data_IF_446830240655
#
_entry.id   IF_446830240655
#
_cell.length_a   1.000
_cell.length_b   1.000
_cell.length_c   1.000
_cell.angle_alpha   90.00
_cell.angle_beta   90.00
_cell.angle_gamma   90.00
#
_symmetry.space_group_name_H-M   'P 1'
#
loop_
_entity.id
_entity.type
_entity.pdbx_description
1 polymer ?
#
# COMPACT_ATOMS: atom_id res chain seq x y z
N UNK A 1 -9.32 -7.17 11.27
CA UNK A 1 -9.86 -6.16 10.88
C UNK A 1 -10.98 -6.39 9.81
N UNK A 2 -11.97 -6.35 10.13
CA UNK A 2 -13.10 -7.05 9.16
C UNK A 2 -12.65 -6.21 7.78
N UNK A 3 -12.60 -6.29 6.81
CA UNK A 3 -12.54 -5.46 5.46
C UNK A 3 -13.88 -4.63 4.28
N UNK A 4 -15.15 -6.06 4.40
CA UNK A 4 -16.25 -5.62 4.20
C UNK A 4 -16.70 -4.16 4.33
N UNK A 5 -16.77 -3.90 5.71
CA UNK A 5 -17.27 -2.13 6.09
C UNK A 5 -16.18 -1.13 5.35
N UNK A 6 -15.15 -1.32 5.39
CA UNK A 6 -14.08 -0.66 4.60
C UNK A 6 -14.36 -0.51 3.11
N UNK A 7 -14.16 -1.58 2.69
CA UNK A 7 -14.27 -1.86 1.34
C UNK A 7 -15.94 -0.80 0.85
N UNK A 8 -17.13 -1.04 1.62
CA UNK A 8 -18.11 0.36 1.06
C UNK A 8 -17.91 1.12 1.77
N UNK A 9 -17.34 1.88 2.63
CA UNK A 9 -17.11 2.97 2.86
C UNK A 9 -16.09 3.45 1.68
N UNK A 10 -15.19 3.03 0.73
CA UNK A 10 -14.26 3.45 0.10
C UNK A 10 -14.58 3.27 -1.36
N UNK A 11 -16.62 3.15 -1.76
CA UNK A 11 -17.19 2.53 -2.85
C UNK A 11 -17.92 3.98 -2.64
N UNK A 12 -18.12 4.22 -1.65
CA UNK A 12 -19.36 5.13 -1.37
C UNK A 12 -18.68 6.43 -0.93
N UNK A 13 -17.75 6.49 -0.40
CA UNK A 13 -17.15 7.90 -0.26
C UNK A 13 -15.79 8.44 -1.14
N UNK A 14 -14.81 7.46 -1.35
CA UNK A 14 -14.00 7.69 -2.12
C UNK A 14 -13.82 7.24 -3.51
N UNK A 15 -13.03 7.57 -4.53
CA UNK A 15 -12.23 6.78 -5.88
C UNK A 15 -12.05 6.19 -6.16
N UNK A 16 -12.72 4.72 -5.55
CA UNK A 16 -11.91 3.63 -6.53
C UNK A 16 -12.09 3.56 -7.74
N UNK A 17 -10.73 2.79 -8.58
CA UNK A 17 -10.61 1.89 -9.69
C UNK A 17 -12.00 1.11 -9.77
N UNK A 18 -12.00 0.76 -11.12
CA UNK A 18 -12.86 -0.72 -11.64
C UNK A 18 -12.26 -1.61 -10.78
N UNK A 19 -13.19 -2.77 -10.53
CA UNK A 19 -12.60 -3.96 -9.81
C UNK A 19 -11.81 -4.60 -10.96
N UNK A 20 -10.30 -5.26 -10.23
CA UNK A 20 -9.75 -6.29 -10.87
C UNK A 20 -10.17 -7.51 -11.16
N UNK A 21 -9.72 -8.01 -12.15
CA UNK A 21 -10.51 -9.42 -12.46
C UNK A 21 -9.57 -10.70 -11.85
N UNK A 22 -9.97 -11.68 -11.97
CA UNK A 22 -8.94 -12.90 -11.40
C UNK A 22 -7.49 -12.77 -11.87
N UNK A 23 -8.13 -12.70 -13.21
CA UNK A 23 -6.90 -12.91 -14.41
C UNK A 23 -6.11 -11.93 -14.12
N UNK A 24 -6.20 -10.71 -13.69
CA UNK A 24 -5.40 -9.58 -13.27
C UNK A 24 -4.66 -10.17 -12.32
N UNK A 25 -5.26 -10.32 -11.18
CA UNK A 25 -4.54 -11.26 -9.87
C UNK A 25 -3.12 -11.53 -10.15
N UNK A 26 -3.95 -12.84 -10.94
CA UNK A 26 -2.83 -14.16 -10.95
C UNK A 26 -1.88 -13.65 -11.85
N UNK A 27 -2.24 -12.48 -13.11
CA UNK A 27 -0.95 -11.92 -13.58
C UNK A 27 0.02 -11.19 -13.05
N UNK A 28 -0.30 -10.15 -12.15
CA UNK A 28 0.02 -9.76 -10.55
C UNK A 28 1.24 -10.23 -10.00
N UNK A 29 0.42 -11.32 -9.41
CA UNK A 29 1.36 -12.54 -8.75
C UNK A 29 2.16 -13.16 -9.46
N UNK A 30 2.48 -13.64 -10.69
CA UNK A 30 3.46 -14.37 -11.51
C UNK A 30 4.17 -13.01 -11.97
N UNK A 31 4.15 -11.93 -12.43
CA UNK A 31 4.91 -10.72 -12.31
C UNK A 31 5.70 -10.66 -11.20
N UNK A 32 5.48 -10.52 -10.28
CA UNK A 32 5.89 -10.50 -8.77
C UNK A 32 6.70 -10.90 -8.37
N UNK A 33 6.17 -12.28 -8.21
CA UNK A 33 6.99 -13.46 -7.61
C UNK A 33 6.62 -13.62 -6.38
N UNK A 34 5.43 -13.40 -5.69
CA UNK A 34 4.65 -13.44 -4.64
C UNK A 34 2.80 -13.25 -4.50
N UNK A 35 2.64 -13.60 -3.55
CA UNK A 35 1.12 -14.11 -3.48
C UNK A 35 0.49 -12.75 -2.55
N UNK A 36 -0.55 -11.84 -3.38
CA UNK A 36 -1.46 -11.18 -2.40
C UNK A 36 -2.17 -12.00 -0.89
N UNK A 37 -2.21 -11.37 -0.01
CA UNK A 37 -3.13 -11.83 1.00
C UNK A 37 -4.23 -11.58 0.95
N UNK A 38 -5.07 -11.98 2.13
CA UNK A 38 -6.52 -12.36 2.01
C UNK A 38 -7.11 -10.33 1.98
N UNK A 39 -6.49 -9.61 2.94
CA UNK A 39 -7.02 -8.34 2.46
C UNK A 39 -6.90 -7.66 1.65
N UNK A 40 -5.66 -8.02 0.79
CA UNK A 40 -4.98 -6.89 -0.28
C UNK A 40 -6.03 -7.73 -1.69
N UNK A 41 -6.29 -9.41 -1.55
CA UNK A 41 -6.94 -9.77 -2.60
C UNK A 41 -8.25 -9.33 -2.83
N UNK A 42 -8.78 -9.45 -1.41
CA UNK A 42 -10.64 -8.46 -0.84
C UNK A 42 -10.48 -7.37 -1.83
N UNK A 43 -9.43 -6.11 -1.63
CA UNK A 43 -9.89 -5.38 -2.00
C UNK A 43 -9.25 -4.90 -3.17
N UNK A 44 -8.36 -5.56 -4.10
CA UNK A 44 -7.91 -5.65 -5.67
C UNK A 44 -9.40 -6.09 -5.97
N UNK A 45 -10.10 -7.09 -5.76
CA UNK A 45 -11.53 -7.92 -6.09
C UNK A 45 -12.46 -6.85 -6.28
N UNK A 46 -12.36 -5.84 -5.07
CA UNK A 46 -13.42 -4.96 -4.85
C UNK A 46 -13.24 -3.27 -5.53
N UNK A 47 -11.83 -2.91 -5.99
CA UNK A 47 -11.05 -2.36 -7.20
C UNK A 47 -9.67 -2.17 -6.90
N UNK A 48 -9.21 -1.93 -8.58
CA UNK A 48 -7.82 -2.14 -8.81
C UNK A 48 -7.03 -0.61 -8.33
N UNK A 49 -7.38 -0.59 -7.29
CA UNK A 49 -6.53 0.33 -6.35
C UNK A 49 -7.59 1.77 -6.52
N UNK A 50 -6.79 2.97 -5.50
CA UNK A 50 -8.23 4.03 -5.38
C UNK A 50 -7.47 4.90 -5.07
N UNK A 51 -7.83 6.30 -5.15
CA UNK A 51 -7.70 7.70 -4.30
C UNK A 51 -8.51 7.71 -3.25
N UNK A 52 -7.97 8.02 -1.64
CA UNK A 52 -8.89 8.66 -0.61
C UNK A 52 -9.02 10.19 -0.95
N UNK A 53 -10.18 10.33 -0.12
CA UNK A 53 -10.57 11.61 0.52
C UNK A 53 -10.59 13.02 -1.06
N UNK A 54 -9.62 12.72 -1.90
CA UNK A 54 -9.56 13.66 -3.42
C UNK A 54 -9.51 12.49 -4.56
N UNK A 55 -9.62 13.16 -5.89
CA UNK A 55 -9.47 12.76 -7.08
C UNK A 55 -8.01 12.37 -7.10
N UNK A 56 -7.20 11.90 -7.89
CA UNK A 56 -6.19 11.81 -8.28
C UNK A 56 -4.56 12.25 -8.36
N UNK A 57 -5.22 13.91 -8.54
CA UNK A 57 -3.79 14.63 -8.81
C UNK A 57 -3.75 15.30 -7.30
N UNK A 58 -5.02 15.36 -6.41
CA UNK A 58 -4.44 16.26 -4.83
C UNK A 58 -4.11 15.10 -3.98
N UNK A 59 -4.40 14.07 -4.11
CA UNK A 59 -4.78 12.57 -2.83
C UNK A 59 -3.15 12.47 -2.22
N UNK A 60 -3.62 12.48 -1.01
CA UNK A 60 -2.49 12.03 -0.35
C UNK A 60 -2.47 10.68 -0.34
N UNK A 61 -3.48 9.72 -0.32
CA UNK A 61 -3.61 8.51 -0.20
C UNK A 61 -3.74 7.91 -1.77
N UNK A 62 -3.05 7.38 -2.04
CA UNK A 62 -2.97 6.83 -3.44
C UNK A 62 -2.82 5.26 -3.90
N UNK A 63 -3.73 4.23 -3.06
CA UNK A 63 -3.52 3.06 -3.38
C UNK A 63 -3.12 2.84 -4.89
N UNK A 64 -2.26 1.91 -5.13
CA UNK A 64 -1.97 1.89 -6.45
C UNK A 64 -2.56 0.94 -7.23
N UNK A 65 -3.21 0.90 -8.55
CA UNK A 65 -3.37 -0.16 -9.13
C UNK A 65 -2.07 -1.14 -9.72
N UNK A 66 -2.64 -2.67 -9.46
CA UNK A 66 -2.03 -3.62 -9.66
C UNK A 66 -0.63 -3.19 -10.75
N UNK A 67 -1.19 -2.89 -11.74
CA UNK A 67 -0.26 -2.35 -12.69
C UNK A 67 1.12 -1.45 -12.77
N UNK A 68 0.73 -1.05 -11.51
CA UNK A 68 1.46 0.39 -11.61
C UNK A 68 2.38 -0.36 -9.94
N UNK A 69 2.23 -0.97 -9.32
CA UNK A 69 3.09 -1.89 -7.82
C UNK A 69 4.17 -2.38 -8.76
N UNK A 70 5.59 -1.73 -8.32
CA UNK A 70 6.70 -2.35 -8.75
C UNK A 70 7.49 -1.92 -7.61
N UNK A 71 8.70 -2.74 -7.33
CA UNK A 71 10.08 -2.42 -6.95
C UNK A 71 9.76 -1.20 -6.13
N UNK A 72 10.28 -0.91 -4.52
CA UNK A 72 10.39 0.11 -4.26
C UNK A 72 11.98 1.01 -4.42
N UNK A 73 12.60 0.52 -4.82
CA UNK A 73 13.84 0.96 -5.00
C UNK A 73 14.04 1.69 -6.78
N UNK A 74 12.94 0.90 -7.74
CA UNK A 74 12.71 1.57 -8.77
C UNK A 74 11.90 3.20 -9.06
N UNK A 75 10.95 2.89 -7.81
CA UNK A 75 9.40 4.05 -7.98
C UNK A 75 10.55 5.21 -6.85
N UNK A 76 10.98 4.98 -6.12
CA UNK A 76 11.62 5.92 -5.17
C UNK A 76 13.14 6.81 -5.39
N UNK A 77 14.28 5.62 -5.80
CA UNK A 77 15.32 6.03 -6.33
C UNK A 77 16.04 6.02 -7.84
N UNK A 78 14.58 5.84 -8.40
CA UNK A 78 14.79 5.24 -9.97
C UNK A 78 15.87 4.84 -10.31
N UNK A 79 16.26 3.53 -9.76
CA UNK A 79 17.31 2.92 -9.73
C UNK A 79 17.59 1.88 -9.46
N UNK A 80 17.62 0.15 -9.93
CA UNK A 80 17.42 -1.15 -9.51
C UNK A 80 18.63 -1.83 -8.94
N UNK A 81 19.55 -1.00 -8.23
CA UNK A 81 20.63 -1.58 -7.89
C UNK A 81 20.51 -2.17 -6.37
N UNK A 82 21.22 -2.86 -5.66
CA UNK A 82 21.01 -3.55 -4.74
C UNK A 82 21.08 -2.32 -3.20
N UNK A 83 22.04 -1.51 -3.47
CA UNK A 83 21.89 -0.52 -2.67
C UNK A 83 21.09 1.07 -2.44
N UNK A 84 20.41 0.30 -3.51
CA UNK A 84 18.99 1.43 -3.12
C UNK A 84 18.38 0.85 -2.66
N UNK A 85 17.83 -0.28 -1.87
CA UNK A 85 16.95 -0.91 -1.30
C UNK A 85 16.96 -2.52 -2.07
N UNK A 86 16.02 -3.19 -1.27
CA UNK A 86 15.49 -5.09 -1.00
C UNK A 86 15.03 -5.25 -2.19
N UNK A 87 14.79 -6.12 -3.40
CA UNK A 87 14.30 -6.58 -4.00
C UNK A 87 12.83 -6.67 -4.01
N UNK A 88 13.06 -7.51 -2.29
CA UNK A 88 11.51 -7.93 -1.93
C UNK A 88 10.27 -6.50 -1.40
N UNK A 89 10.81 -5.65 -1.42
CA UNK A 89 10.30 -4.25 -1.46
C UNK A 89 9.22 -3.78 -1.81
N UNK A 90 8.14 -3.56 -2.35
CA UNK A 90 7.25 -3.28 -3.18
C UNK A 90 6.51 -1.84 -2.87
N UNK A 91 5.66 -1.06 -3.52
CA UNK A 91 5.09 0.14 -3.54
C UNK A 91 3.84 -0.65 -3.22
N UNK A 92 2.83 0.27 -2.16
CA UNK A 92 1.38 -0.28 -2.39
C UNK A 92 0.68 1.02 -2.42
N UNK A 93 1.35 2.01 -1.36
CA UNK A 93 0.49 3.45 -1.48
C UNK A 93 1.72 4.09 -1.96
N UNK A 94 0.90 5.45 -2.88
CA UNK A 94 1.63 6.40 -3.54
C UNK A 94 1.15 7.93 -2.39
N UNK A 95 2.15 8.33 -1.89
CA UNK A 95 2.13 9.13 -0.85
C UNK A 95 2.15 10.65 -1.25
N UNK A 96 2.27 10.90 -2.37
CA UNK A 96 3.25 11.90 -3.37
C UNK A 96 4.47 12.18 -2.78
N UNK A 97 4.95 12.90 -3.85
CA UNK A 97 6.70 13.57 -3.18
C UNK A 97 7.58 12.62 -3.86
N UNK A 98 7.45 11.53 -4.35
CA UNK A 98 8.19 9.91 -4.10
C UNK A 98 8.01 9.28 -2.71
N UNK A 99 7.27 9.72 -2.04
CA UNK A 99 6.90 8.84 -0.58
C UNK A 99 6.40 7.99 -0.76
N UNK A 100 6.28 6.58 -0.29
CA UNK A 100 5.56 5.74 -0.37
C UNK A 100 4.84 4.55 0.72
N UNK A 101 3.83 4.08 0.91
CA UNK A 101 3.61 2.80 2.10
C UNK A 101 4.02 1.66 0.84
N UNK A 102 4.82 1.16 1.52
CA UNK A 102 5.42 -0.37 1.33
C UNK A 102 4.96 -1.65 2.13
N UNK A 103 5.47 -2.34 1.41
CA UNK A 103 5.33 -4.01 2.08
C UNK A 103 6.76 -4.85 1.42
N UNK A 104 6.90 -5.74 2.80
CA UNK A 104 8.51 -6.36 2.15
C UNK A 104 7.78 -7.73 1.71
N UNK A 105 7.50 -8.73 0.46
CA UNK A 105 7.49 -10.00 0.40
C UNK A 105 8.22 -11.25 0.76
N UNK A 106 8.93 -10.63 2.10
CA UNK A 106 9.49 -11.83 2.54
C UNK A 106 8.86 -11.79 4.15
N UNK A 107 8.63 -10.38 4.34
CA UNK A 107 7.97 -10.23 5.86
C UNK A 107 6.22 -10.73 6.09
N UNK A 108 6.01 -11.63 6.39
CA UNK A 108 4.69 -12.53 6.85
C UNK A 108 4.24 -12.31 8.21
N UNK A 109 3.53 -11.51 8.72
CA UNK A 109 2.83 -12.02 9.83
C UNK A 109 1.66 -12.74 10.34
N UNK A 110 1.34 -13.53 10.99
CA UNK A 110 0.54 -14.36 11.49
C UNK A 110 -0.88 -14.22 9.20
N UNK A 111 0.01 -14.76 8.41
CA UNK A 111 -0.33 -14.49 6.96
C UNK A 111 -0.53 -13.22 6.39
N UNK A 112 -0.39 -12.12 6.93
CA UNK A 112 -0.39 -10.70 6.63
C UNK A 112 0.89 -9.98 6.22
N UNK A 113 0.71 -9.07 5.60
CA UNK A 113 1.48 -8.52 5.43
C UNK A 113 1.60 -7.08 5.79
N UNK A 114 2.96 -6.81 6.90
CA UNK A 114 2.97 -5.45 7.58
C UNK A 114 3.30 -4.56 6.68
N UNK A 115 2.60 -3.37 6.88
CA UNK A 115 3.20 -1.91 5.75
C UNK A 115 4.16 -0.72 6.24
N UNK A 116 5.15 -0.79 5.66
CA UNK A 116 5.82 0.52 6.34
C UNK A 116 5.87 1.98 5.38
N UNK A 117 6.63 3.08 6.19
CA UNK A 117 6.42 4.13 5.97
C UNK A 117 8.15 4.08 4.95
N UNK A 118 7.98 4.60 3.88
CA UNK A 118 9.17 4.19 3.04
C UNK A 118 9.05 6.13 2.29
N UNK A 119 9.51 6.57 3.40
CA UNK A 119 10.18 8.09 3.08
C UNK A 119 11.25 8.26 2.28
N UNK A 120 11.04 8.93 1.19
CA UNK A 120 12.21 9.11 0.34
C UNK A 120 13.38 9.97 0.62
N UNK A 121 13.63 10.23 1.89
CA UNK A 121 15.27 11.29 2.16
C UNK A 121 15.61 10.12 2.90
N UNK A 122 15.20 9.06 3.54
CA UNK A 122 15.63 7.87 4.43
C UNK A 122 15.60 6.59 3.47
N UNK A 123 15.35 6.12 2.52
CA UNK A 123 15.04 4.72 2.26
C UNK A 123 16.67 4.39 1.37
N UNK A 124 17.43 3.52 1.63
CA UNK A 124 16.32 2.08 2.13
C UNK A 124 16.88 2.34 3.78
N UNK A 125 17.24 3.05 4.66
CA UNK A 125 17.94 2.92 5.81
C UNK A 125 17.09 2.78 6.53
N UNK A 126 15.95 3.86 6.15
CA UNK A 126 14.59 3.59 7.36
C UNK A 126 13.49 3.46 6.88
N UNK A 127 12.66 2.52 7.52
CA UNK A 127 11.35 2.14 7.11
C UNK A 127 10.73 1.86 8.59
N UNK A 128 9.69 2.73 9.05
CA UNK A 128 8.78 2.47 10.07
C UNK A 128 7.67 1.33 9.62
N UNK A 129 7.65 0.33 10.55
CA UNK A 129 6.08 -0.06 10.18
C UNK A 129 4.77 0.89 10.84
N UNK A 130 3.99 1.32 10.37
CA UNK A 130 2.76 2.23 10.62
C UNK A 130 1.60 1.07 10.62
N UNK A 131 1.62 -0.13 9.75
CA UNK A 131 0.38 -0.99 10.23
C UNK A 131 0.85 -2.51 10.49
N UNK A 132 0.13 -3.19 11.03
CA UNK A 132 0.49 -5.03 10.66
C UNK A 132 -0.02 -5.69 10.07
N UNK A 133 -0.91 -4.61 9.07
CA UNK A 133 -1.95 -5.39 8.22
C UNK A 133 -2.55 -4.32 7.13
N UNK A 134 -3.03 -4.44 5.46
CA UNK A 134 -3.68 -3.71 4.73
C UNK A 134 -4.70 -3.04 5.42
N UNK A 135 -5.92 -4.14 6.46
CA UNK A 135 -7.23 -3.84 6.88
C UNK A 135 -6.76 -2.47 7.96
N UNK A 136 -6.09 -2.86 8.66
CA UNK A 136 -5.35 -1.72 9.40
C UNK A 136 -4.72 -0.61 9.16
N UNK A 137 -3.96 -0.70 8.30
CA UNK A 137 -3.78 0.60 7.71
C UNK A 137 -4.87 1.04 6.78
N UNK A 138 -5.86 0.67 6.25
CA UNK A 138 -7.17 1.16 5.41
C UNK A 138 -8.12 1.66 6.32
N UNK A 139 -8.21 1.24 7.86
CA UNK A 139 -8.81 1.75 8.74
C UNK A 139 -8.45 3.27 9.32
N UNK A 140 -7.28 3.29 9.45
CA UNK A 140 -6.60 3.94 10.44
C UNK A 140 -6.35 5.03 8.99
N UNK A 141 -6.12 5.06 8.24
CA UNK A 141 -6.34 6.04 7.35
C UNK A 141 -7.31 6.63 6.85
N UNK A 142 -8.57 6.08 6.40
CA UNK A 142 -10.27 6.62 6.22
C UNK A 142 -10.12 7.33 7.95
N UNK A 143 -9.80 7.07 9.09
CA UNK A 143 -10.38 7.77 10.44
C UNK A 143 -9.20 9.20 9.98
N UNK A 144 -8.19 9.06 9.62
CA UNK A 144 -7.12 10.25 9.46
C UNK A 144 -8.16 11.70 8.70
N UNK A 145 -8.98 11.92 8.43
CA UNK A 145 -9.52 12.94 7.67
C UNK A 145 -7.91 13.44 7.13
N UNK A 146 -7.83 12.63 5.70
CA UNK A 146 -6.77 12.75 4.67
C UNK A 146 -5.83 14.01 5.29
N UNK A 147 -4.87 12.79 6.37
CA UNK A 147 -3.66 13.15 6.96
C UNK A 147 -2.75 11.98 7.04
N UNK A 148 -1.56 12.05 7.00
CA UNK A 148 -0.32 10.77 7.79
C UNK A 148 -0.75 10.28 9.09
N UNK A 149 -1.61 9.45 9.19
CA UNK A 149 -2.11 9.43 10.39
C UNK A 149 -0.87 8.55 11.46
N UNK A 150 0.76 8.22 11.19
CA UNK A 150 1.45 7.85 11.62
C UNK A 150 2.21 8.98 12.15
N UNK A 151 2.15 10.04 11.63
CA UNK A 151 3.36 11.48 11.80
C UNK A 151 2.39 11.68 12.87
N UNK A 152 1.48 11.64 13.51
CA UNK A 152 0.39 12.46 14.41
C UNK A 152 1.11 12.02 16.04
N UNK A 153 2.17 11.12 15.96
CA UNK A 153 2.97 10.73 17.60
C UNK A 153 1.95 9.90 18.05
N UNK A 154 1.29 8.84 17.66
CA UNK A 154 0.44 7.58 17.72
C UNK A 154 1.41 6.59 17.05
N UNK A 155 2.62 6.15 17.60
CA UNK A 155 3.31 4.53 16.26
C UNK A 155 2.42 3.22 17.51
N UNK A 156 2.17 2.84 16.56
CA UNK A 156 1.53 1.69 16.99
C UNK A 156 2.31 0.83 17.95
N UNK A 157 1.97 0.29 19.35
CA UNK A 157 2.52 -0.49 20.50
C UNK A 157 3.17 -1.20 19.94
N UNK A 158 4.46 -1.92 20.16
CA UNK A 158 5.34 -2.90 20.08
C UNK A 158 4.80 -4.29 20.45
#
# INVERSE_FOLDING_TARGET
>A
MPMDPLLAEVSRLHFPNAPATLAQLAAFEARVGWELDEDLRAFYLHCDGCTLFAPRVDALYRVLPLAEIRRARLAIRASDEDRDGAPSVFTLVDMQDSDYVVLDSTQREAGQYPLFDAFHETFPEEMECIASSFAEFLERALRSGNRAFWLSGESPSR
#
